data_IF_964480242299
#
_entry.id   IF_964480242299
#
_cell.length_a   1.000
_cell.length_b   1.000
_cell.length_c   1.000
_cell.angle_alpha   90.00
_cell.angle_beta   90.00
_cell.angle_gamma   90.00
#
_symmetry.space_group_name_H-M   'P 1'
#
loop_
_entity.id
_entity.type
_entity.pdbx_description
1 polymer ?
#
# COMPACT_ATOMS: atom_id res chain seq x y z
N UNK A 1 27.99 24.93 -44.40
CA UNK A 1 26.49 24.56 -44.63
C UNK A 1 26.47 23.05 -43.84
N UNK A 2 25.73 23.24 -42.76
CA UNK A 2 25.56 22.17 -41.82
C UNK A 2 24.13 21.77 -41.90
N UNK A 3 23.69 20.89 -41.61
CA UNK A 3 22.20 20.22 -41.59
C UNK A 3 22.06 18.46 -41.94
N UNK A 4 21.40 18.10 -40.69
CA UNK A 4 21.42 18.04 -39.60
C UNK A 4 21.17 16.42 -38.78
N UNK A 5 21.62 16.30 -38.01
CA UNK A 5 21.40 15.13 -37.09
C UNK A 5 20.30 14.02 -37.10
N UNK A 6 19.85 13.09 -37.60
CA UNK A 6 18.93 12.65 -37.97
C UNK A 6 18.16 11.86 -36.13
N UNK A 7 17.55 12.63 -35.67
CA UNK A 7 17.16 11.96 -34.53
C UNK A 7 16.68 10.26 -34.66
N UNK A 8 16.85 9.25 -34.24
CA UNK A 8 16.46 7.82 -34.00
C UNK A 8 15.29 7.95 -33.16
N UNK A 9 14.38 8.51 -33.16
CA UNK A 9 13.21 8.06 -32.28
C UNK A 9 12.66 6.62 -32.42
N UNK A 10 13.26 6.05 -31.47
CA UNK A 10 12.93 4.50 -30.99
C UNK A 10 11.40 4.95 -30.83
N UNK A 11 10.24 5.17 -32.16
CA UNK A 11 9.15 4.93 -31.76
C UNK A 11 8.89 3.04 -31.33
N UNK A 12 8.12 3.24 -29.94
CA UNK A 12 7.40 1.51 -29.65
C UNK A 12 6.30 1.64 -30.82
N UNK A 13 6.38 0.70 -31.61
CA UNK A 13 5.11 0.50 -32.08
C UNK A 13 4.21 -0.39 -31.24
N UNK A 14 2.86 0.25 -31.04
CA UNK A 14 2.18 -0.60 -30.67
C UNK A 14 1.22 -0.90 -31.75
N UNK A 15 2.14 -2.09 -32.26
CA UNK A 15 1.23 -2.94 -33.20
C UNK A 15 0.15 -3.73 -32.94
N UNK A 16 -1.25 -3.16 -33.18
CA UNK A 16 -2.33 -3.78 -33.42
C UNK A 16 -2.35 -5.11 -34.38
N UNK A 17 -2.11 -6.13 -33.77
CA UNK A 17 -1.87 -7.59 -34.50
C UNK A 17 -3.71 -8.15 -33.67
N UNK A 18 -4.21 -8.20 -34.51
CA UNK A 18 -6.20 -8.96 -34.72
C UNK A 18 -5.94 -10.38 -34.65
N UNK A 19 -6.57 -11.10 -33.91
CA UNK A 19 -7.18 -12.46 -33.99
C UNK A 19 -5.76 -12.80 -32.53
N UNK A 20 -6.20 -12.23 -31.20
CA UNK A 20 -5.94 -13.08 -29.96
C UNK A 20 -7.18 -14.63 -30.23
N UNK A 21 -7.25 -15.65 -30.38
CA UNK A 21 -8.28 -16.36 -30.31
C UNK A 21 -8.88 -16.44 -29.10
N UNK A 22 -10.17 -17.30 -28.95
CA UNK A 22 -10.86 -17.19 -27.52
C UNK A 22 -9.56 -17.43 -26.06
N UNK A 23 -8.84 -18.24 -26.50
CA UNK A 23 -7.79 -19.04 -25.39
C UNK A 23 -7.14 -17.74 -24.71
N UNK A 24 -6.96 -16.55 -25.52
CA UNK A 24 -5.70 -15.42 -25.59
C UNK A 24 -6.30 -14.42 -25.15
N UNK A 25 -7.58 -14.26 -25.39
CA UNK A 25 -8.70 -13.04 -24.92
C UNK A 25 -8.65 -13.54 -23.19
N UNK A 26 -9.42 -14.74 -22.95
CA UNK A 26 -9.30 -15.74 -21.71
C UNK A 26 -8.31 -15.37 -21.12
N UNK A 27 -7.25 -15.35 -21.54
CA UNK A 27 -5.58 -15.42 -20.62
C UNK A 27 -5.18 -14.37 -20.45
N UNK A 28 -5.40 -13.27 -21.39
CA UNK A 28 -4.87 -12.06 -20.66
C UNK A 28 -6.26 -11.13 -19.61
N UNK A 29 -7.68 -11.74 -19.91
CA UNK A 29 -8.52 -11.00 -18.97
C UNK A 29 -8.69 -11.84 -17.56
N UNK A 30 -7.87 -13.27 -17.58
CA UNK A 30 -7.40 -14.16 -16.37
C UNK A 30 -6.44 -13.17 -15.40
N UNK A 31 -5.55 -12.84 -16.27
CA UNK A 31 -4.48 -12.17 -15.46
C UNK A 31 -5.07 -10.71 -14.83
N UNK A 32 -5.93 -10.00 -15.20
CA UNK A 32 -6.77 -8.73 -14.26
C UNK A 32 -7.69 -9.16 -13.63
N UNK A 33 -7.76 -10.08 -13.38
CA UNK A 33 -8.28 -10.34 -11.80
C UNK A 33 -7.84 -10.51 -10.78
N UNK A 34 -8.17 -9.69 -9.32
CA UNK A 34 -7.33 -9.73 -8.36
C UNK A 34 -7.48 -11.22 -7.34
N UNK A 35 -6.91 -11.90 -7.43
CA UNK A 35 -6.69 -13.12 -7.14
C UNK A 35 -6.61 -13.22 -5.28
N UNK A 36 -7.35 -13.71 -4.25
CA UNK A 36 -7.45 -13.30 -2.59
C UNK A 36 -6.05 -14.14 -2.64
N UNK A 37 -5.50 -13.65 -1.65
CA UNK A 37 -4.53 -14.66 -1.10
C UNK A 37 -5.05 -14.75 0.63
N UNK A 38 -4.94 -15.91 0.56
CA UNK A 38 -5.96 -16.85 1.48
C UNK A 38 -5.44 -16.14 2.64
N UNK A 39 -6.24 -16.23 4.30
CA UNK A 39 -5.47 -15.88 5.51
C UNK A 39 -4.37 -17.33 5.54
N UNK A 40 -4.94 -18.00 5.37
CA UNK A 40 -3.77 -19.43 5.76
C UNK A 40 -2.96 -19.52 4.77
N UNK A 41 -2.49 -18.62 3.57
CA UNK A 41 -1.38 -18.72 3.06
C UNK A 41 -0.47 -17.55 3.44
N UNK A 42 -1.10 -16.21 3.95
CA UNK A 42 -0.82 -15.95 4.95
C UNK A 42 0.18 -15.89 5.79
N UNK A 43 -0.42 -16.52 6.75
CA UNK A 43 0.00 -17.27 8.15
C UNK A 43 1.01 -17.84 7.93
N UNK A 44 1.21 -19.12 6.48
CA UNK A 44 2.44 -20.20 6.17
C UNK A 44 3.25 -19.31 6.08
N UNK A 45 3.16 -18.10 5.15
CA UNK A 45 4.28 -16.97 4.80
C UNK A 45 4.89 -16.84 6.35
N UNK A 46 3.84 -15.87 7.07
CA UNK A 46 4.48 -15.22 8.45
C UNK A 46 5.40 -16.29 8.92
N UNK A 47 4.96 -17.64 9.33
CA UNK A 47 6.13 -18.67 10.34
C UNK A 47 6.94 -18.95 9.11
N UNK A 48 7.00 -19.10 7.78
CA UNK A 48 8.25 -19.17 7.15
C UNK A 48 9.41 -18.28 7.29
N UNK A 49 9.12 -16.54 7.93
CA UNK A 49 9.84 -15.40 8.28
C UNK A 49 9.53 -14.74 9.32
N UNK A 50 9.57 -15.59 10.34
CA UNK A 50 10.42 -15.66 11.95
C UNK A 50 11.37 -15.35 12.36
N UNK A 51 11.66 -14.01 12.59
CA UNK A 51 13.03 -13.48 12.79
C UNK A 51 12.75 -13.44 14.66
N UNK A 52 13.85 -13.14 15.37
CA UNK A 52 13.97 -13.23 16.90
C UNK A 52 13.06 -12.38 17.45
N UNK A 53 13.08 -12.11 18.61
CA UNK A 53 11.73 -11.30 19.49
C UNK A 53 12.58 -10.03 20.03
N UNK A 54 12.22 -8.72 19.73
CA UNK A 54 12.55 -7.63 20.23
C UNK A 54 11.18 -7.30 21.09
N UNK A 55 11.46 -6.52 21.96
CA UNK A 55 10.54 -5.34 23.08
C UNK A 55 9.92 -4.84 22.10
N UNK A 56 8.08 -5.60 21.82
CA UNK A 56 7.64 -4.95 20.91
C UNK A 56 6.16 -4.51 21.90
N UNK A 57 6.64 -3.83 23.14
CA UNK A 57 5.49 -3.75 23.63
C UNK A 57 4.56 -2.42 23.64
N UNK A 58 5.19 -1.01 22.76
CA UNK A 58 4.83 -0.20 21.79
C UNK A 58 3.97 -0.37 20.23
N UNK A 59 4.66 -1.81 19.91
CA UNK A 59 3.79 -2.35 18.58
C UNK A 59 3.25 -3.35 18.26
N UNK A 60 2.14 -3.59 17.42
CA UNK A 60 0.64 -4.32 17.30
C UNK A 60 1.54 -5.94 17.54
N UNK A 61 0.92 -6.62 18.19
CA UNK A 61 1.24 -8.05 18.25
C UNK A 61 1.87 -8.96 16.70
N UNK A 62 2.51 -9.64 16.41
CA UNK A 62 2.99 -10.11 15.26
C UNK A 62 1.95 -11.12 15.03
N UNK A 63 1.38 -11.08 13.42
CA UNK A 63 1.29 -12.13 12.97
C UNK A 63 -0.06 -11.73 11.77
N UNK A 64 -1.04 -12.52 11.30
CA UNK A 64 -2.07 -11.72 9.80
C UNK A 64 -3.00 -11.64 10.88
N UNK A 65 -3.12 -10.01 10.25
CA UNK A 65 -4.66 -9.51 10.72
C UNK A 65 -5.50 -9.60 9.39
N UNK A 66 -6.38 -9.90 9.44
CA UNK A 66 -7.91 -10.33 8.85
C UNK A 66 -8.57 -8.86 8.43
N UNK A 67 -8.79 -8.79 7.27
CA UNK A 67 -9.64 -7.21 7.16
C UNK A 67 -11.45 -7.49 6.19
N UNK A 68 -12.21 -6.60 6.45
CA UNK A 68 -13.12 -6.83 5.80
C UNK A 68 -12.48 -5.87 4.57
N UNK A 69 -12.52 -6.04 3.20
CA UNK A 69 -12.41 -5.46 2.35
C UNK A 69 -13.74 -5.09 1.06
N UNK A 70 -13.30 -3.62 1.07
CA UNK A 70 -14.27 -3.21 -0.14
C UNK A 70 -13.44 -1.94 -1.23
N UNK A 71 -14.14 -2.61 -2.63
CA UNK A 71 -13.44 -1.53 -3.68
C UNK A 71 -12.83 -2.06 -4.49
N UNK A 72 -11.99 -1.11 -5.76
CA UNK A 72 -11.74 -1.39 -6.63
C UNK A 72 -10.83 -1.08 -6.72
N UNK A 73 -9.84 -1.62 -8.82
CA UNK A 73 -8.30 -0.59 -8.88
C UNK A 73 -8.90 -0.92 -10.31
N UNK A 74 -8.58 0.32 -11.01
CA UNK A 74 -9.18 0.24 -12.83
C UNK A 74 -7.62 1.02 -13.04
N UNK A 75 -7.14 0.80 -14.55
CA UNK A 75 -6.36 1.28 -15.11
C UNK A 75 -6.72 1.74 -16.43
N UNK A 76 -6.80 2.48 -17.32
CA UNK A 76 -7.23 3.34 -18.44
C UNK A 76 -7.03 2.37 -19.78
N UNK A 77 -7.43 1.61 -19.87
CA UNK A 77 -6.95 0.06 -20.65
C UNK A 77 -8.10 -0.68 -20.69
N UNK A 78 -8.61 -1.30 -22.12
CA UNK A 78 -9.90 -1.86 -22.02
C UNK A 78 -10.05 -3.17 -21.17
N UNK A 79 -11.04 -3.43 -20.19
CA UNK A 79 -11.06 -4.54 -19.39
C UNK A 79 -9.82 -4.26 -17.99
N UNK A 80 -9.22 -2.81 -18.01
CA UNK A 80 -8.65 -2.63 -16.73
C UNK A 80 -9.00 -2.74 -15.65
N UNK A 81 -10.12 -2.56 -15.36
CA UNK A 81 -11.66 -2.90 -14.23
C UNK A 81 -11.11 -4.12 -13.18
N UNK A 82 -10.55 -3.73 -11.72
CA UNK A 82 -11.24 -4.70 -11.24
C UNK A 82 -11.49 -4.83 -9.60
N UNK A 83 -12.87 -5.51 -9.36
CA UNK A 83 -12.87 -5.24 -7.66
C UNK A 83 -11.59 -6.18 -6.75
N UNK A 84 -11.39 -5.53 -5.50
CA UNK A 84 -10.58 -6.26 -4.53
C UNK A 84 -11.62 -7.45 -3.85
N UNK A 85 -10.78 -8.36 -3.41
CA UNK A 85 -11.16 -9.38 -2.69
C UNK A 85 -11.98 -8.77 -1.30
N UNK A 86 -13.21 -9.18 -0.82
CA UNK A 86 -13.80 -9.24 0.03
C UNK A 86 -13.52 -9.29 1.45
N UNK A 87 -12.22 -9.95 1.89
CA UNK A 87 -11.23 -10.18 2.77
C UNK A 87 -9.86 -10.39 2.46
N UNK A 88 -9.33 -9.60 2.54
CA UNK A 88 -7.94 -8.82 2.78
C UNK A 88 -7.25 -9.32 3.68
N UNK A 89 -5.87 -9.31 3.99
CA UNK A 89 -4.87 -9.50 5.31
C UNK A 89 -3.45 -8.54 5.28
N UNK A 90 -3.12 -7.92 6.60
CA UNK A 90 -1.99 -6.97 6.58
C UNK A 90 -1.21 -8.22 7.82
N UNK A 91 0.10 -8.78 7.14
CA UNK A 91 0.69 -9.32 7.97
C UNK A 91 1.89 -8.36 8.84
N UNK A 92 2.00 -8.81 9.80
CA UNK A 92 3.01 -8.00 10.78
C UNK A 92 3.95 -8.35 11.33
N UNK A 93 5.39 -8.47 11.49
CA UNK A 93 6.19 -9.20 11.62
C UNK A 93 7.29 -8.38 11.96
N UNK A 94 8.23 -8.50 13.12
CA UNK A 94 9.55 -8.06 13.93
C UNK A 94 10.52 -7.55 12.86
N UNK A 95 11.29 -6.66 13.24
CA UNK A 95 12.10 -6.53 12.00
C UNK A 95 13.55 -5.63 13.18
N UNK A 96 14.75 -5.57 12.16
CA UNK A 96 15.95 -4.93 13.44
C UNK A 96 15.17 -3.44 14.34
N UNK A 97 14.48 -2.73 13.84
CA UNK A 97 14.38 -1.31 14.70
C UNK A 97 13.24 -0.94 14.37
N UNK A 98 11.83 -2.34 14.64
CA UNK A 98 10.60 -2.16 14.65
C UNK A 98 9.88 -3.10 14.45
N UNK A 99 8.83 -2.85 13.24
CA UNK A 99 8.36 -3.93 12.50
C UNK A 99 8.29 -3.84 10.75
N UNK A 100 7.89 -4.59 10.21
CA UNK A 100 7.91 -4.52 8.67
C UNK A 100 5.71 -4.85 8.96
N UNK A 101 4.56 -4.87 7.79
CA UNK A 101 3.82 -4.80 7.66
C UNK A 101 3.58 -4.97 6.21
N UNK A 102 3.13 -5.97 5.78
CA UNK A 102 2.60 -6.33 4.16
C UNK A 102 1.10 -6.83 4.20
N UNK A 103 0.35 -5.68 3.74
CA UNK A 103 -0.98 -5.88 2.92
C UNK A 103 -0.45 -6.52 1.87
N UNK A 104 -1.60 -7.84 1.86
CA UNK A 104 -1.85 -8.47 0.52
C UNK A 104 -3.34 -8.28 -0.18
N UNK A 105 -3.64 -7.35 -0.96
CA UNK A 105 -4.64 -6.48 -1.60
C UNK A 105 -5.01 -8.06 -1.95
N UNK A 106 -4.44 -8.48 -3.36
CA UNK A 106 -4.24 -9.77 -3.84
C UNK A 106 -2.96 -10.55 -4.55
N UNK A 107 -2.84 -11.02 -5.26
CA UNK A 107 -1.41 -11.80 -5.59
C UNK A 107 -1.13 -10.89 -6.96
N UNK A 108 -2.12 -10.22 -7.52
CA UNK A 108 -1.18 -8.99 -7.96
C UNK A 108 -0.83 -7.49 -7.63
N UNK A 109 -1.09 -7.19 -6.55
CA UNK A 109 -1.26 -6.04 -5.53
C UNK A 109 -0.96 -6.73 -4.01
N UNK A 110 0.30 -5.91 -3.89
CA UNK A 110 0.72 -6.08 -2.26
C UNK A 110 1.37 -4.83 -2.29
N UNK A 111 1.89 -4.11 -0.87
CA UNK A 111 1.86 -3.17 -0.31
C UNK A 111 2.38 -3.93 1.07
N UNK A 112 3.95 -3.19 0.71
CA UNK A 112 4.40 -3.32 2.41
C UNK A 112 5.24 -1.83 2.96
N UNK A 113 5.22 -1.98 4.63
CA UNK A 113 6.06 -0.98 5.11
C UNK A 113 7.27 -1.13 6.29
N UNK A 114 7.92 -0.25 6.07
CA UNK A 114 8.89 -0.64 7.58
C UNK A 114 8.34 0.64 8.20
N UNK A 115 8.38 0.31 9.63
CA UNK A 115 8.35 1.25 10.16
C UNK A 115 9.16 0.74 11.80
N UNK A 116 10.04 1.90 11.60
CA UNK A 116 10.79 2.10 13.11
C UNK A 116 10.42 2.73 14.03
N UNK A 117 10.56 1.85 15.18
CA UNK A 117 10.48 2.89 16.74
C UNK A 117 11.64 3.26 17.08
N UNK A 118 11.37 4.69 17.58
CA UNK A 118 12.00 5.09 18.44
C UNK A 118 12.00 5.63 19.93
N UNK A 119 11.90 5.29 20.48
CA UNK A 119 11.44 5.77 21.86
C UNK A 119 9.43 5.89 21.29
N UNK A 120 9.18 6.57 21.70
CA UNK A 120 7.85 7.64 21.62
C UNK A 120 7.21 7.73 20.06
N UNK A 121 8.35 7.44 19.60
CA UNK A 121 8.10 8.22 18.18
C UNK A 121 8.40 7.11 17.25
N UNK A 122 7.27 6.78 15.96
CA UNK A 122 7.38 5.37 14.85
C UNK A 122 8.17 6.28 13.76
N UNK A 123 8.82 5.90 12.83
CA UNK A 123 9.28 6.66 11.91
C UNK A 123 8.53 5.93 10.18
N UNK A 124 8.58 5.99 9.41
CA UNK A 124 8.18 4.90 8.13
C UNK A 124 9.47 5.09 7.38
N UNK A 125 10.12 4.05 7.80
CA UNK A 125 11.79 3.92 6.97
C UNK A 125 11.81 4.07 5.33
N UNK A 126 10.44 2.75 5.46
CA UNK A 126 10.52 2.90 3.92
C UNK A 126 9.12 2.25 3.45
N UNK A 127 8.81 1.98 2.00
CA UNK A 127 7.59 1.38 1.65
C UNK A 127 7.77 0.22 0.27
N UNK A 128 6.70 -0.61 0.13
CA UNK A 128 7.21 -0.96 -1.18
C UNK A 128 5.53 -1.06 -2.32
N UNK A 129 5.61 -0.71 -3.10
CA UNK A 129 4.54 -0.91 -3.88
C UNK A 129 4.69 -2.27 -5.19
N UNK A 130 4.27 -3.01 -4.90
CA UNK A 130 4.15 -3.82 -6.08
C UNK A 130 2.40 -4.17 -6.68
N UNK A 131 2.73 -3.84 -7.94
CA UNK A 131 1.37 -4.31 -8.49
C UNK A 131 0.92 -4.19 -9.74
N UNK A 132 0.50 -5.59 -10.48
CA UNK A 132 0.32 -5.88 -11.23
C UNK A 132 -1.22 -5.88 -11.71
N UNK A 133 -0.83 -5.49 -14.06
CA UNK A 133 -2.68 -5.43 -14.24
C UNK A 133 -2.19 -6.41 -16.18
N UNK A 134 -2.93 -7.33 -16.63
CA UNK A 134 -2.94 -7.89 -17.36
C UNK A 134 -1.18 -8.74 -17.37
N UNK A 135 -0.97 -9.12 -16.00
CA UNK A 135 0.55 -9.98 -15.84
C UNK A 135 1.84 -9.16 -16.25
N UNK A 136 1.44 -7.87 -16.20
CA UNK A 136 2.63 -6.24 -16.35
C UNK A 136 2.35 -5.90 -14.84
N UNK A 137 3.38 -6.09 -14.71
CA UNK A 137 3.85 -6.30 -13.25
C UNK A 137 4.90 -4.75 -13.09
N UNK A 138 5.05 -3.83 -12.01
CA UNK A 138 5.66 -2.92 -11.76
C UNK A 138 5.92 -2.76 -9.73
N UNK A 139 7.69 -3.18 -9.31
CA UNK A 139 7.36 -2.89 -8.11
C UNK A 139 8.73 -1.39 -8.12
N UNK A 140 7.81 -0.84 -6.72
CA UNK A 140 8.65 0.14 -6.60
C UNK A 140 8.71 0.62 -5.15
N UNK A 141 10.35 0.60 -4.21
CA UNK A 141 10.29 0.80 -3.23
C UNK A 141 10.82 1.72 -3.13
N UNK A 142 10.51 2.67 -2.00
CA UNK A 142 10.84 4.00 -1.49
C UNK A 142 11.59 4.24 0.06
N UNK A 143 12.46 5.00 -0.10
CA UNK A 143 13.71 4.96 1.10
C UNK A 143 13.32 6.45 1.87
N UNK A 144 12.40 6.45 3.14
CA UNK A 144 11.78 7.70 3.32
C UNK A 144 13.11 8.31 4.19
N UNK A 145 12.87 9.76 3.89
CA UNK A 145 14.07 10.37 5.09
C UNK A 145 14.03 10.33 6.22
N UNK A 146 15.02 10.81 7.15
CA UNK A 146 14.74 10.52 8.66
C UNK A 146 14.21 11.15 9.58
N UNK A 147 13.29 11.95 8.73
CA UNK A 147 12.08 13.32 9.25
C UNK A 147 10.86 12.42 9.18
N UNK A 148 10.55 11.16 8.71
CA UNK A 148 9.51 10.62 8.38
C UNK A 148 8.61 10.08 9.34
N UNK A 149 8.49 10.78 10.57
CA UNK A 149 7.34 10.62 11.46
C UNK A 149 6.12 10.49 11.26
N UNK A 150 5.55 9.10 11.81
CA UNK A 150 4.44 9.06 11.08
C UNK A 150 2.89 8.49 12.20
N UNK A 151 3.71 8.75 13.94
CA UNK A 151 3.20 8.58 14.82
C UNK A 151 4.47 9.46 15.69
N UNK A 152 3.98 10.03 16.61
CA UNK A 152 4.62 10.68 18.20
C UNK A 152 3.63 11.50 19.24
N UNK A 153 3.96 10.55 20.65
CA UNK A 153 3.35 10.66 21.71
C UNK A 153 3.77 13.00 21.82
N UNK A 154 4.13 13.34 21.01
CA UNK A 154 4.52 14.84 20.75
C UNK A 154 3.82 15.24 19.94
N UNK A 155 2.90 14.91 18.83
CA UNK A 155 2.38 15.35 17.58
C UNK A 155 1.24 16.24 18.50
N UNK A 156 0.76 17.18 17.59
CA UNK A 156 -0.33 18.21 18.28
C UNK A 156 -1.19 18.15 17.20
N UNK A 157 -2.53 17.62 17.62
CA UNK A 157 -3.84 17.59 16.82
C UNK A 157 -3.92 18.52 15.64
N UNK A 158 -4.16 18.61 14.44
CA UNK A 158 -4.41 19.38 13.37
C UNK A 158 -3.32 20.02 12.78
N UNK A 159 -1.83 19.72 13.61
CA UNK A 159 -0.97 20.31 12.76
C UNK A 159 0.17 19.01 11.82
N UNK A 160 0.18 19.62 10.42
CA UNK A 160 0.54 19.02 9.35
C UNK A 160 2.03 19.00 9.59
N UNK A 161 2.55 17.11 9.25
CA UNK A 161 3.55 17.17 9.29
C UNK A 161 4.12 16.69 7.79
N UNK A 162 5.49 16.71 7.46
CA UNK A 162 5.36 16.43 5.64
C UNK A 162 6.51 15.98 6.39
N UNK A 163 7.25 14.75 5.13
CA UNK A 163 8.47 13.61 4.81
C UNK A 163 8.11 13.98 3.64
N UNK A 164 9.33 12.93 3.03
CA UNK A 164 9.41 12.80 2.09
C UNK A 164 10.20 11.32 1.73
N UNK A 165 10.00 10.18 0.81
CA UNK A 165 10.32 9.36 0.50
C UNK A 165 10.94 9.35 -1.28
N UNK A 166 11.91 8.58 -1.45
CA UNK A 166 12.49 8.53 -2.77
C UNK A 166 13.11 7.14 -3.28
N UNK A 167 12.78 7.08 -4.58
CA UNK A 167 13.41 5.78 -5.18
C UNK A 167 14.06 6.04 -6.59
N UNK A 168 14.38 4.85 -7.30
CA UNK A 168 15.38 5.38 -8.36
C UNK A 168 14.24 5.62 -9.43
N UNK A 169 12.87 5.14 -9.63
CA UNK A 169 11.76 5.82 -10.22
C UNK A 169 11.31 6.98 -9.68
N UNK A 170 11.57 7.89 -8.73
CA UNK A 170 11.04 9.08 -8.88
C UNK A 170 10.89 9.17 -6.85
N UNK A 171 10.03 10.43 -6.31
CA UNK A 171 9.45 10.71 -5.42
C UNK A 171 7.85 10.67 -4.35
N UNK A 172 7.96 10.93 -3.39
CA UNK A 172 6.64 10.64 -2.90
C UNK A 172 6.63 11.30 -1.62
N UNK A 173 5.88 12.86 -1.63
CA UNK A 173 5.64 13.63 -0.67
C UNK A 173 4.71 13.74 -0.31
N UNK A 174 4.21 13.29 1.31
CA UNK A 174 3.27 12.91 1.97
C UNK A 174 3.12 14.31 3.25
N UNK A 175 2.05 14.27 3.45
CA UNK A 175 1.61 15.52 4.85
C UNK A 175 0.61 14.61 5.01
N UNK A 176 1.18 14.48 6.95
CA UNK A 176 -0.03 13.39 7.44
C UNK A 176 -0.25 14.56 8.76
N UNK A 177 -1.74 14.47 8.91
CA UNK A 177 -2.57 15.41 9.79
C UNK A 177 -3.51 14.44 10.81
N UNK A 178 -3.05 14.51 12.13
CA UNK A 178 -3.34 13.61 13.26
C UNK A 178 -5.05 14.63 13.85
N UNK A 179 -5.98 14.01 13.00
CA UNK A 179 -7.58 14.82 13.44
C UNK A 179 -8.08 14.84 14.43
N UNK A 180 -8.10 13.49 15.08
CA UNK A 180 -8.70 13.34 16.53
C UNK A 180 -8.54 11.99 16.73
N UNK A 181 -9.40 11.95 18.18
CA UNK A 181 -10.18 10.23 18.06
C UNK A 181 -11.51 10.30 17.57
N UNK A 182 -11.50 8.82 17.53
CA UNK A 182 -12.63 8.33 17.22
C UNK A 182 -13.09 6.87 17.97
N UNK A 183 -14.36 6.05 18.17
CA UNK A 183 -14.65 5.02 18.96
C UNK A 183 -15.20 4.43 17.87
N UNK A 184 -14.64 3.12 17.35
CA UNK A 184 -14.80 2.17 16.59
C UNK A 184 -14.91 0.70 17.53
N UNK A 185 -15.65 -0.21 16.49
CA UNK A 185 -16.38 -1.74 16.79
C UNK A 185 -15.31 -2.50 16.48
N UNK A 186 -14.42 -3.17 16.43
CA UNK A 186 -13.29 -4.41 15.93
C UNK A 186 -14.01 -5.44 16.66
N UNK A 187 -14.50 -6.52 16.06
CA UNK A 187 -14.47 -7.67 16.68
C UNK A 187 -15.76 -7.80 17.84
N UNK A 188 -16.68 -6.89 17.62
CA UNK A 188 -17.43 -6.55 19.30
C UNK A 188 -17.29 -5.41 20.16
N UNK A 189 -15.52 -5.25 20.04
CA UNK A 189 -14.89 -4.35 21.14
C UNK A 189 -14.32 -3.12 20.12
N UNK A 190 -15.18 -2.13 21.68
CA UNK A 190 -15.22 -0.63 21.41
C UNK A 190 -13.76 -0.27 21.37
N UNK A 191 -12.95 0.51 20.55
CA UNK A 191 -11.82 0.48 20.46
C UNK A 191 -11.70 2.23 20.53
N UNK A 192 -10.68 3.01 21.19
CA UNK A 192 -10.72 4.53 20.91
C UNK A 192 -9.51 4.37 19.78
N UNK A 193 -10.10 4.92 19.03
CA UNK A 193 -8.29 4.96 17.70
C UNK A 193 -8.18 6.47 17.20
N UNK A 194 -7.24 7.00 17.19
CA UNK A 194 -6.64 8.01 16.49
C UNK A 194 -6.96 8.22 14.87
N UNK A 195 -7.60 8.89 14.26
CA UNK A 195 -7.67 9.38 12.96
C UNK A 195 -6.88 10.31 12.60
N UNK A 196 -6.10 9.90 11.61
CA UNK A 196 -4.95 10.47 10.89
C UNK A 196 -5.34 10.72 9.19
N UNK A 197 -4.78 11.73 8.40
CA UNK A 197 -4.99 12.05 7.26
C UNK A 197 -4.00 12.21 6.48
N UNK A 198 -3.54 11.61 5.70
CA UNK A 198 -2.44 11.54 4.80
C UNK A 198 -2.53 11.88 3.00
N UNK A 199 -2.16 12.95 2.67
CA UNK A 199 -1.84 13.32 1.55
C UNK A 199 -1.13 12.99 1.12
N UNK A 200 -0.51 12.45 -0.26
CA UNK A 200 0.09 11.86 -0.86
C UNK A 200 0.97 12.33 -2.24
N UNK A 201 1.72 12.80 -2.49
CA UNK A 201 1.46 13.51 -4.13
C UNK A 201 3.06 12.42 -4.54
N UNK A 202 2.77 11.74 -5.57
CA UNK A 202 3.49 11.14 -6.11
C UNK A 202 4.33 11.82 -7.49
N UNK A 203 5.83 11.79 -8.48
CA UNK A 203 6.51 12.51 -8.77
C UNK A 203 7.60 11.28 -9.52
N UNK A 204 7.77 11.47 -10.88
CA UNK A 204 8.89 10.95 -11.50
C UNK A 204 8.14 9.99 -12.34
N UNK A 205 8.34 8.69 -13.02
CA UNK A 205 7.81 7.70 -13.36
C UNK A 205 6.02 7.06 -13.40
N UNK A 206 5.82 7.71 -11.95
CA UNK A 206 4.77 7.78 -11.44
C UNK A 206 4.21 8.90 -10.83
N UNK A 207 3.15 9.38 -11.64
CA UNK A 207 2.92 10.79 -11.31
C UNK A 207 1.30 11.16 -10.81
N UNK A 208 0.72 11.68 -9.67
CA UNK A 208 0.01 11.45 -9.15
C UNK A 208 -0.30 11.81 -7.75
N UNK A 209 -1.92 11.85 -7.19
CA UNK A 209 -2.19 11.89 -5.82
C UNK A 209 -2.63 10.81 -5.02
N UNK A 210 -2.64 10.85 -4.04
CA UNK A 210 -3.44 9.83 -3.10
C UNK A 210 -4.02 10.57 -1.56
N UNK A 211 -4.64 10.11 -1.23
CA UNK A 211 -5.95 10.51 0.19
C UNK A 211 -5.83 9.35 0.77
N UNK A 212 -5.41 9.08 2.18
CA UNK A 212 -6.05 8.17 2.84
C UNK A 212 -6.45 8.80 4.16
N UNK A 213 -7.38 8.25 4.48
CA UNK A 213 -7.81 8.20 6.44
C UNK A 213 -7.55 6.73 7.13
N UNK A 214 -6.41 6.67 8.18
CA UNK A 214 -6.69 5.70 8.94
C UNK A 214 -6.86 6.25 10.28
N UNK A 215 -7.77 4.80 10.67
CA UNK A 215 -7.91 4.46 12.40
C UNK A 215 -6.92 4.17 13.00
N UNK A 216 -6.32 4.61 13.46
CA UNK A 216 -4.48 3.58 14.46
C UNK A 216 -5.09 3.74 15.58
N UNK A 217 -5.12 2.76 16.51
CA UNK A 217 -5.20 2.18 17.98
C UNK A 217 -4.13 2.87 18.58
N UNK A 218 -4.15 3.53 19.46
CA UNK A 218 -3.54 4.35 20.54
C UNK A 218 -2.60 3.44 21.23
N UNK A 219 -2.46 2.19 21.04
CA UNK A 219 -1.40 1.12 21.83
C UNK A 219 -1.14 0.19 20.94
N UNK A 220 -1.55 0.06 19.81
CA UNK A 220 -1.15 -1.05 18.88
C UNK A 220 -0.67 -0.62 17.41
N UNK A 221 -0.42 0.64 16.75
CA UNK A 221 0.04 0.86 15.52
C UNK A 221 -0.78 0.18 14.46
N UNK A 222 -1.33 -1.13 14.26
CA UNK A 222 -2.31 -1.14 13.40
C UNK A 222 -3.33 -0.29 12.53
N UNK A 223 -3.60 0.07 11.93
CA UNK A 223 -5.19 0.44 11.23
C UNK A 223 -6.71 -0.71 11.48
N UNK A 224 -7.38 0.13 12.18
CA UNK A 224 -8.58 -0.73 12.77
C UNK A 224 -9.19 -0.34 11.35
N UNK A 225 -9.31 0.88 10.90
CA UNK A 225 -10.24 1.00 9.42
C UNK A 225 -9.03 1.87 8.99
N UNK A 226 -9.10 2.06 7.37
CA UNK A 226 -8.17 2.48 6.17
C UNK A 226 -9.16 2.80 5.09
N UNK A 227 -9.00 3.94 4.98
CA UNK A 227 -9.72 4.54 3.59
C UNK A 227 -8.87 4.78 2.22
N UNK A 228 -8.92 4.73 1.17
CA UNK A 228 -7.73 5.36 0.11
C UNK A 228 -8.25 5.26 -1.01
N UNK A 229 -8.29 6.74 -1.35
CA UNK A 229 -8.29 7.09 -2.90
C UNK A 229 -6.99 7.53 -3.14
N UNK A 230 -6.83 6.90 -4.24
CA UNK A 230 -5.67 7.05 -5.29
C UNK A 230 -5.89 7.36 -6.86
N UNK A 231 -5.62 8.11 -7.47
CA UNK A 231 -5.34 8.45 -8.94
C UNK A 231 -3.80 8.98 -9.37
N UNK A 232 -3.35 8.40 -10.24
CA UNK A 232 -1.93 8.28 -10.63
C UNK A 232 -1.75 7.83 -12.15
N UNK A 233 -0.95 8.49 -12.38
CA UNK A 233 -0.06 8.04 -13.99
C UNK A 233 0.89 7.22 -14.18
N UNK A 234 0.75 5.85 -14.68
CA UNK A 234 1.93 5.63 -15.04
C UNK A 234 2.49 5.51 -16.55
N UNK A 235 3.95 5.84 -16.62
CA UNK A 235 4.08 5.39 -18.74
C UNK A 235 2.88 5.75 -19.25
N UNK A 236 2.22 6.80 -19.25
CA UNK A 236 0.76 7.63 -20.21
C UNK A 236 -0.24 6.60 -19.20
N UNK A 237 -0.53 5.44 -18.84
CA UNK A 237 -1.30 4.68 -18.28
C UNK A 237 -1.98 5.56 -17.19
N UNK A 238 -3.24 5.84 -16.96
CA UNK A 238 -4.03 6.30 -15.78
C UNK A 238 -4.16 4.51 -15.11
N UNK A 239 -4.22 5.07 -13.89
CA UNK A 239 -4.51 4.46 -12.83
C UNK A 239 -5.47 5.09 -11.71
N UNK A 240 -6.81 4.04 -11.25
CA UNK A 240 -7.25 4.75 -9.63
C UNK A 240 -7.62 3.56 -9.04
N UNK A 241 -7.42 4.03 -7.65
CA UNK A 241 -7.58 2.81 -6.77
C UNK A 241 -8.45 3.58 -5.68
N UNK A 242 -9.48 2.82 -5.59
CA UNK A 242 -10.78 3.12 -4.15
C UNK A 242 -10.86 2.28 -3.70
N UNK A 243 -10.71 2.22 -2.12
CA UNK A 243 -10.68 1.05 -1.16
C UNK A 243 -10.68 1.29 0.31
N UNK A 244 -11.68 0.53 1.13
CA UNK A 244 -11.61 0.51 2.18
C UNK A 244 -11.70 -0.91 3.02
N UNK A 245 -10.82 -0.70 4.42
CA UNK A 245 -10.08 -1.99 5.09
C UNK A 245 -11.33 -1.71 6.39
N UNK A 246 -11.47 -2.87 7.01
CA UNK A 246 -11.88 -2.41 8.43
C UNK A 246 -11.36 -4.02 9.11
N UNK A 247 -10.91 -3.89 10.15
CA UNK A 247 -10.08 -4.71 10.75
C UNK A 247 -11.42 -5.71 11.38
N UNK A 248 -11.33 -6.89 11.28
CA UNK A 248 -12.30 -8.01 11.41
C UNK A 248 -12.13 -8.06 13.56
N UNK A 249 -10.45 -8.15 13.58
CA UNK A 249 -10.13 -8.99 14.98
C UNK A 249 -9.00 -8.27 15.64
N UNK A 250 -8.96 -7.52 16.57
CA UNK A 250 -7.63 -7.19 16.82
C UNK A 250 -6.37 -8.18 17.58
N UNK A 251 -6.75 -9.36 17.75
CA UNK A 251 -5.77 -10.38 17.95
C UNK A 251 -5.46 -10.88 16.48
N UNK A 252 -3.83 -11.19 15.62
CA UNK A 252 -3.84 -11.56 14.75
C UNK A 252 -3.68 -13.11 14.69
N UNK A 253 -3.93 -13.92 13.70
CA UNK A 253 -3.82 -15.55 13.69
C UNK A 253 -2.40 -15.52 13.52
N UNK A 254 -2.00 -16.37 13.93
CA UNK A 254 -0.68 -16.67 13.50
C UNK A 254 -0.41 -18.10 13.32
#
# INVERSE_FOLDING_TARGET
>A
MPLPRKLITVGLLLGIVAVAGLGAVVTIARHNTAKPVTVGQAIQRFRAHTEAPIDTSALPPPGVYSFRTSGDEEVGLPGGHRDLPNTTTITVAATGCGESEEWAASTQHSESRVLCADGDTVRLDSFTSKISFFGLGSTTTYDCADDAVVSSQQTRLGEPLSFTCTSDKGGARQTLTEIGYRRLVVGGTRVRALHVHVDATLTGANSGTSVQDLWVTVARSIPVRTEVHTEATSQGVYYTSNYRLDLLDLEPST
#
